data_IF_519870965175
#
_entry.id   IF_519870965175
#
_cell.length_a   1.000
_cell.length_b   1.000
_cell.length_c   1.000
_cell.angle_alpha   90.00
_cell.angle_beta   90.00
_cell.angle_gamma   90.00
#
_symmetry.space_group_name_H-M   'P 1'
#
loop_
_entity.id
_entity.type
_entity.pdbx_description
1 polymer ?
#
# COMPACT_ATOMS: atom_id res chain seq x y z
N UNK A 1 -20.87 -18.27 -9.55
CA UNK A 1 -21.08 -16.57 -9.52
C UNK A 1 -19.74 -16.04 -10.00
N UNK A 2 -19.78 -15.48 -11.44
CA UNK A 2 -18.59 -14.41 -11.53
C UNK A 2 -18.71 -13.10 -10.68
N UNK A 3 -17.48 -12.87 -9.77
CA UNK A 3 -17.68 -11.57 -9.50
C UNK A 3 -17.42 -10.71 -10.17
N UNK A 4 -17.48 -8.85 -10.20
CA UNK A 4 -17.29 -7.99 -10.85
C UNK A 4 -15.60 -7.60 -10.60
N UNK A 5 -15.39 -7.81 -11.27
CA UNK A 5 -13.93 -7.12 -11.99
C UNK A 5 -13.20 -6.42 -12.22
N UNK A 6 -12.54 -5.33 -11.71
CA UNK A 6 -12.12 -4.21 -12.63
C UNK A 6 -11.13 -4.81 -13.74
N UNK A 7 -11.48 -3.83 -14.80
CA UNK A 7 -10.36 -3.70 -16.23
C UNK A 7 -9.21 -3.64 -16.15
N UNK A 8 -8.61 -2.66 -15.01
CA UNK A 8 -7.58 -1.99 -14.73
C UNK A 8 -7.44 -1.29 -13.20
N UNK A 9 -6.28 -1.23 -12.66
CA UNK A 9 -6.51 -0.68 -11.27
C UNK A 9 -5.52 0.88 -11.66
N UNK A 10 -5.76 2.51 -11.17
CA UNK A 10 -5.23 3.06 -11.28
C UNK A 10 -3.77 3.01 -10.35
N UNK A 11 -2.50 3.60 -10.88
CA UNK A 11 -1.65 3.88 -10.25
C UNK A 11 -1.70 4.16 -8.57
N UNK A 12 -1.08 3.77 -7.57
CA UNK A 12 -1.17 3.67 -6.33
C UNK A 12 -2.25 2.36 -5.58
N UNK A 13 -3.14 1.99 -6.75
CA UNK A 13 -3.87 0.90 -6.20
C UNK A 13 -4.22 -0.38 -7.27
N UNK A 14 -2.80 -0.92 -7.22
CA UNK A 14 -2.61 -2.04 -8.10
C UNK A 14 -3.03 -3.24 -7.73
N UNK A 15 -3.30 -2.89 -6.47
CA UNK A 15 -3.81 -4.35 -5.63
C UNK A 15 -5.08 -4.43 -5.84
N UNK A 16 -5.19 -6.19 -5.69
CA UNK A 16 -6.83 -6.77 -5.84
C UNK A 16 -7.29 -7.02 -4.18
N UNK A 17 -8.55 -6.74 -3.46
CA UNK A 17 -8.78 -7.42 -2.42
C UNK A 17 -10.34 -8.25 -2.66
N UNK A 18 -10.41 -8.97 -2.79
CA UNK A 18 -11.70 -9.87 -2.44
C UNK A 18 -12.67 -9.80 -1.60
N UNK A 19 -13.80 -9.35 -1.81
CA UNK A 19 -14.70 -9.29 -0.97
C UNK A 19 -15.50 -10.31 -0.60
N UNK A 20 -15.48 -10.63 0.95
CA UNK A 20 -15.88 -11.70 1.87
C UNK A 20 -17.37 -11.39 2.44
N UNK A 21 -18.08 -12.02 2.61
CA UNK A 21 -19.76 -11.83 3.65
C UNK A 21 -19.28 -11.10 4.77
N UNK A 22 -20.15 -9.46 4.81
CA UNK A 22 -19.66 -9.20 5.29
C UNK A 22 -19.37 -8.12 5.13
N UNK A 23 -18.05 -7.63 4.53
CA UNK A 23 -17.75 -6.57 3.86
C UNK A 23 -18.27 -5.36 3.66
N UNK A 24 -18.20 -3.83 3.95
CA UNK A 24 -18.55 -2.86 3.66
C UNK A 24 -17.56 -1.77 2.93
N UNK A 25 -17.77 -1.24 1.64
CA UNK A 25 -16.81 -0.01 2.09
C UNK A 25 -16.58 1.01 3.31
N UNK A 26 -16.70 0.94 3.88
CA UNK A 26 -16.60 1.65 4.91
C UNK A 26 -15.72 0.72 6.00
N UNK A 27 -16.22 -0.32 5.64
CA UNK A 27 -15.10 -1.71 6.74
C UNK A 27 -14.10 -1.62 5.91
N UNK A 28 -13.79 -2.19 4.65
CA UNK A 28 -12.99 -2.18 3.76
C UNK A 28 -11.63 -0.50 4.09
N UNK A 29 -12.17 0.38 3.23
CA UNK A 29 -11.42 0.99 3.23
C UNK A 29 -10.52 1.30 4.26
N UNK A 30 -10.13 1.61 5.63
CA UNK A 30 -9.62 1.93 6.92
C UNK A 30 -8.52 0.67 6.76
N UNK A 31 -8.82 -0.65 6.40
CA UNK A 31 -7.83 -1.19 6.83
C UNK A 31 -6.75 -1.05 5.39
N UNK A 32 -7.00 -0.06 4.63
CA UNK A 32 -6.03 0.16 3.73
C UNK A 32 -5.81 1.47 4.05
N UNK A 33 -6.04 2.24 5.12
CA UNK A 33 -5.48 3.43 5.01
C UNK A 33 -6.07 4.51 4.30
N UNK A 34 -7.59 4.46 3.63
CA UNK A 34 -8.11 5.52 2.62
C UNK A 34 -9.38 5.13 3.04
N UNK A 35 -9.94 6.50 2.61
CA UNK A 35 -11.21 6.96 3.26
C UNK A 35 -12.12 6.02 2.25
N UNK A 36 -13.65 6.22 2.38
CA UNK A 36 -14.56 5.13 1.85
C UNK A 36 -15.08 5.58 0.59
N UNK A 37 -15.25 7.14 0.15
CA UNK A 37 -15.29 7.75 -0.80
C UNK A 37 -14.21 7.51 -2.13
N UNK A 38 -12.94 7.75 -1.22
CA UNK A 38 -11.65 6.89 -2.28
C UNK A 38 -11.55 5.80 -2.91
N UNK A 39 -12.09 4.79 -1.54
CA UNK A 39 -12.54 3.15 -2.24
C UNK A 39 -13.58 3.18 -3.48
N UNK A 40 -14.50 4.01 -3.25
CA UNK A 40 -15.49 4.18 -4.36
C UNK A 40 -15.21 4.74 -5.38
N UNK A 41 -14.13 5.79 -5.61
CA UNK A 41 -14.06 6.29 -6.42
C UNK A 41 -12.97 5.80 -7.59
N UNK A 42 -12.03 4.82 -7.22
CA UNK A 42 -11.22 4.24 -7.78
C UNK A 42 -11.88 2.80 -8.22
N UNK A 43 -13.57 2.62 -7.83
CA UNK A 43 -13.55 1.08 -8.22
C UNK A 43 -15.30 1.31 -8.60
N UNK A 44 -14.75 2.33 -10.13
CA UNK A 44 -16.08 2.26 -10.47
C UNK A 44 -16.89 1.49 -11.35
N UNK A 45 -16.39 0.36 -11.49
CA UNK A 45 -16.89 -0.83 -12.01
C UNK A 45 -18.36 -1.46 -10.78
N UNK A 46 -18.14 -1.20 -9.85
CA UNK A 46 -18.97 -1.02 -8.47
C UNK A 46 -20.17 -0.12 -8.62
N UNK A 47 -21.38 0.05 -9.21
CA UNK A 47 -22.07 1.12 -9.43
C UNK A 47 -22.71 1.45 -8.36
N UNK A 48 -23.17 0.88 -7.93
CA UNK A 48 -24.09 1.13 -6.30
C UNK A 48 -22.72 0.09 -5.72
N UNK A 49 -21.88 1.05 -4.52
CA UNK A 49 -20.95 1.27 -3.59
C UNK A 49 -21.75 0.45 -2.42
N UNK A 50 -22.94 0.17 -2.04
CA UNK A 50 -23.61 0.15 -0.59
C UNK A 50 -24.08 -1.64 -0.62
N UNK A 51 -23.75 -2.07 -2.19
CA UNK A 51 -24.59 -3.19 -2.23
C UNK A 51 -22.58 -4.38 -2.61
N UNK A 52 -22.36 -4.35 -1.71
CA UNK A 52 -21.06 -5.44 -2.11
C UNK A 52 -21.75 -7.15 -2.42
N UNK A 53 -20.80 -8.07 -3.22
CA UNK A 53 -20.82 -9.50 -3.08
C UNK A 53 -19.81 -9.79 -2.68
N UNK A 54 -19.92 -11.26 -2.26
CA UNK A 54 -19.17 -11.95 -1.71
C UNK A 54 -18.02 -12.12 -3.29
N UNK A 55 -16.71 -12.35 -3.35
CA UNK A 55 -16.31 -12.89 -4.70
C UNK A 55 -15.62 -11.29 -5.73
N UNK A 56 -16.36 -10.20 -5.49
CA UNK A 56 -16.05 -8.84 -5.95
C UNK A 56 -14.99 -8.74 -5.73
N UNK A 57 -14.02 -7.86 -6.75
CA UNK A 57 -12.95 -7.44 -6.82
C UNK A 57 -12.85 -6.16 -6.69
N UNK A 58 -12.19 -5.41 -5.60
CA UNK A 58 -11.54 -4.05 -5.30
C UNK A 58 -10.20 -4.15 -5.88
N UNK A 59 -10.03 -2.71 -6.79
CA UNK A 59 -8.64 -1.99 -6.52
C UNK A 59 -8.49 -1.27 -5.25
N UNK A 60 -7.56 -2.04 -3.76
CA UNK A 60 -6.95 -1.53 -3.15
C UNK A 60 -5.55 -0.81 -2.83
N UNK A 61 -5.31 0.11 -2.57
CA UNK A 61 -3.82 0.76 -1.80
C UNK A 61 -3.09 -0.37 -1.10
N UNK A 62 -1.83 -0.73 -1.52
CA UNK A 62 -0.47 -1.48 -0.54
C UNK A 62 -0.45 -2.55 -1.04
N UNK A 63 0.52 -3.55 -0.55
CA UNK A 63 0.79 -4.73 -1.18
C UNK A 63 2.08 -4.29 -2.27
N UNK A 64 2.34 -3.01 -2.73
CA UNK A 64 4.17 -2.91 -3.25
C UNK A 64 4.81 -3.28 -2.48
N UNK A 65 5.25 -4.54 -2.99
CA UNK A 65 6.39 -5.51 -2.22
C UNK A 65 7.75 -5.86 -3.60
N UNK A 66 8.90 -4.66 -3.14
CA UNK A 66 10.14 -4.99 -3.87
C UNK A 66 10.76 -6.67 -4.68
N UNK A 67 10.95 -6.97 -5.36
CA UNK A 67 10.85 -7.95 -5.54
C UNK A 67 12.35 -8.76 -5.27
N UNK A 68 13.24 -7.43 -5.02
CA UNK A 68 14.30 -7.56 -4.64
C UNK A 68 14.85 -6.34 -3.52
N UNK A 69 15.41 -7.01 -2.56
CA UNK A 69 15.92 -5.01 -1.82
C UNK A 69 17.73 -4.90 -2.12
N UNK A 70 17.73 -3.73 -2.18
CA UNK A 70 19.63 -3.03 -2.40
C UNK A 70 20.26 -4.33 -1.37
N UNK A 71 21.71 -4.55 -1.23
CA UNK A 71 22.85 -5.50 -1.00
C UNK A 71 22.88 -4.76 0.70
N UNK A 72 22.96 -3.90 1.16
CA UNK A 72 23.27 -3.14 2.07
C UNK A 72 22.07 -2.97 3.05
N UNK A 73 21.02 -3.62 3.14
CA UNK A 73 19.60 -3.68 3.68
C UNK A 73 19.65 -4.14 4.88
N UNK A 74 19.11 -3.57 5.95
CA UNK A 74 18.96 -4.11 7.56
C UNK A 74 17.69 -5.10 7.83
N UNK A 75 16.86 -4.95 6.88
CA UNK A 75 15.41 -5.75 6.82
C UNK A 75 14.38 -5.16 5.93
N UNK A 76 13.18 -5.92 5.70
CA UNK A 76 12.22 -5.62 5.14
C UNK A 76 11.01 -5.22 6.51
N UNK A 77 10.29 -3.54 5.94
CA UNK A 77 9.59 -2.93 6.75
C UNK A 77 7.84 -3.22 6.58
N UNK A 78 7.10 -3.60 6.74
CA UNK A 78 5.88 -3.65 6.38
C UNK A 78 5.06 -2.86 6.85
N UNK A 79 4.98 -0.75 6.37
CA UNK A 79 3.77 -0.19 6.93
C UNK A 79 2.90 -0.06 7.43
N UNK A 80 2.40 0.44 8.08
CA UNK A 80 1.66 0.21 9.07
C UNK A 80 0.56 1.74 8.88
N UNK A 81 -0.53 1.92 9.85
CA UNK A 81 -1.55 2.91 9.41
C UNK A 81 -0.72 3.48 10.09
N UNK A 82 -0.86 4.95 9.42
CA UNK A 82 -0.40 6.05 10.12
C UNK A 82 1.36 6.53 9.52
N UNK A 83 2.05 5.20 8.80
CA UNK A 83 3.19 5.56 8.71
C UNK A 83 3.66 6.30 7.63
N UNK A 84 4.34 7.47 7.52
CA UNK A 84 4.79 7.95 6.64
C UNK A 84 6.63 7.32 5.97
N UNK A 85 6.94 7.75 4.94
CA UNK A 85 8.61 7.87 4.60
C UNK A 85 9.29 8.43 5.83
N UNK A 86 9.25 9.49 6.28
CA UNK A 86 9.86 10.10 7.56
C UNK A 86 9.75 9.14 8.64
N UNK A 87 8.53 8.69 9.28
CA UNK A 87 8.15 8.22 10.39
C UNK A 87 9.21 6.83 10.08
N UNK A 88 8.81 6.05 9.56
CA UNK A 88 9.66 5.01 8.68
C UNK A 88 11.26 5.24 9.19
N UNK A 89 11.41 6.15 8.27
CA UNK A 89 13.13 6.16 8.33
C UNK A 89 14.08 7.09 9.77
N UNK A 90 12.75 7.30 10.72
CA UNK A 90 13.21 8.12 11.56
C UNK A 90 13.09 6.74 13.11
N UNK A 91 12.58 5.62 12.57
CA UNK A 91 12.79 4.59 13.57
C UNK A 91 13.56 3.48 12.98
N UNK A 92 14.32 3.73 12.40
CA UNK A 92 15.02 2.89 11.65
C UNK A 92 16.47 3.52 11.98
N UNK A 93 16.82 5.32 12.39
CA UNK A 93 17.56 5.70 12.14
C UNK A 93 18.82 5.79 10.81
N UNK A 94 17.56 6.19 9.73
CA UNK A 94 18.14 6.12 8.32
C UNK A 94 18.01 7.83 8.01
N UNK A 95 18.65 7.88 7.08
CA UNK A 95 17.98 9.30 6.00
C UNK A 95 16.94 9.45 5.19
N UNK A 96 15.66 10.38 5.52
CA UNK A 96 14.35 9.68 4.54
C UNK A 96 15.02 10.00 3.43
N UNK A 97 15.80 10.11 2.77
CA UNK A 97 16.24 10.46 1.17
C UNK A 97 16.48 8.99 1.09
N UNK A 98 17.26 8.33 2.00
CA UNK A 98 18.21 7.05 1.69
C UNK A 98 17.52 5.70 1.35
N UNK A 99 16.11 5.89 2.66
CA UNK A 99 14.73 4.93 2.46
C UNK A 99 14.37 5.44 1.04
N UNK A 100 14.04 6.73 0.09
CA UNK A 100 13.49 6.69 -0.52
C UNK A 100 14.17 5.76 -2.02
N UNK A 101 15.13 6.33 -2.08
CA UNK A 101 15.79 5.95 -2.75
C UNK A 101 16.25 4.32 -2.54
N UNK A 102 16.30 3.45 -1.62
CA UNK A 102 16.15 2.17 -1.43
C UNK A 102 14.55 1.67 -2.34
N UNK A 103 13.87 2.21 -2.34
CA UNK A 103 12.82 1.97 -2.28
C UNK A 103 11.91 2.77 -3.97
N UNK A 104 12.48 2.51 -5.00
CA UNK A 104 11.90 2.79 -6.13
C UNK A 104 10.52 2.05 -6.67
N UNK A 105 10.17 1.19 -6.55
CA UNK A 105 8.99 0.90 -6.58
C UNK A 105 8.03 1.40 -5.76
N UNK A 106 7.97 2.57 -5.40
CA UNK A 106 7.05 3.58 -4.64
C UNK A 106 7.62 4.45 -5.26
N UNK A 107 6.71 4.52 -6.18
CA UNK A 107 6.94 5.91 -7.68
C UNK A 107 6.60 7.68 -7.15
N UNK A 108 5.10 7.50 -5.78
CA UNK A 108 5.31 8.67 -5.05
C UNK A 108 5.72 8.04 -3.57
N UNK A 109 6.89 8.87 -2.83
CA UNK A 109 7.10 8.69 -1.79
C UNK A 109 6.78 9.28 -0.57
N UNK A 110 5.70 10.25 -1.27
CA UNK A 110 4.69 10.60 -0.26
C UNK A 110 3.74 10.13 0.03
N UNK A 111 3.11 8.39 -1.21
CA UNK A 111 2.02 8.25 -0.51
C UNK A 111 2.28 6.65 -0.57
N UNK A 112 2.32 6.21 1.02
CA UNK A 112 2.72 5.08 0.90
C UNK A 112 1.04 4.17 1.56
N UNK A 113 1.28 3.11 1.89
CA UNK A 113 -0.46 2.37 2.19
C UNK A 113 -0.09 1.39 2.98
N UNK A 114 -0.62 1.25 4.10
CA UNK A 114 -0.26 -0.27 5.36
C UNK A 114 -0.26 -1.36 4.32
N UNK A 115 0.57 -2.38 4.33
CA UNK A 115 1.09 -3.78 3.91
C UNK A 115 1.85 -3.30 2.50
N UNK A 116 2.55 -1.84 2.18
CA UNK A 116 3.33 -1.54 1.44
C UNK A 116 4.95 -2.18 2.34
N UNK A 117 5.87 -2.73 1.54
CA UNK A 117 7.67 -3.44 1.95
C UNK A 117 8.29 -2.31 1.69
N UNK A 118 9.28 -2.17 2.42
CA UNK A 118 9.97 -1.09 2.28
C UNK A 118 11.26 -2.02 2.50
N UNK A 119 12.30 -2.01 1.57
CA UNK A 119 13.58 -2.42 2.03
C UNK A 119 14.29 -0.87 2.55
N UNK A 120 14.28 -1.43 4.29
CA UNK A 120 15.04 -0.26 4.75
C UNK A 120 16.60 -0.26 4.84
N UNK A 121 17.48 0.61 4.62
CA UNK A 121 19.21 0.42 3.93
C UNK A 121 19.57 -0.03 5.52
N UNK A 122 21.08 -0.09 5.36
CA UNK A 122 21.73 0.04 6.34
C UNK A 122 21.80 1.41 6.80
N UNK A 123 22.13 1.84 8.23
CA UNK A 123 22.74 2.99 8.46
C UNK A 123 24.06 3.07 7.73
N UNK A 124 24.74 3.95 6.71
CA UNK A 124 25.73 4.71 6.51
C UNK A 124 26.47 4.91 7.67
N UNK A 125 27.55 4.26 8.56
CA UNK A 125 27.85 4.99 9.67
C UNK A 125 28.91 6.34 8.67
N UNK A 126 28.46 7.51 9.11
CA UNK A 126 29.18 8.72 8.59
C UNK A 126 30.88 8.13 8.96
N UNK A 127 31.80 8.46 7.92
CA UNK A 127 33.06 7.51 8.10
C UNK A 127 33.68 8.69 9.60
N UNK A 128 34.69 7.70 10.30
CA UNK A 128 35.81 8.30 10.47
C UNK A 128 36.63 8.72 9.78
#
# INVERSE_FOLDING_TARGET
>A
MSGRFPTDCPAGFLSHYFVIPGDTMSIIAPRFGIGKEELIAVNPHITDPNVLFPGDVLCVPGFRKPATCPPDFQGRYEVKIGDTMFSAAQKFNIGVEELIAANPHISNPKVIFPFDVLCVPQVKQAGN
#
